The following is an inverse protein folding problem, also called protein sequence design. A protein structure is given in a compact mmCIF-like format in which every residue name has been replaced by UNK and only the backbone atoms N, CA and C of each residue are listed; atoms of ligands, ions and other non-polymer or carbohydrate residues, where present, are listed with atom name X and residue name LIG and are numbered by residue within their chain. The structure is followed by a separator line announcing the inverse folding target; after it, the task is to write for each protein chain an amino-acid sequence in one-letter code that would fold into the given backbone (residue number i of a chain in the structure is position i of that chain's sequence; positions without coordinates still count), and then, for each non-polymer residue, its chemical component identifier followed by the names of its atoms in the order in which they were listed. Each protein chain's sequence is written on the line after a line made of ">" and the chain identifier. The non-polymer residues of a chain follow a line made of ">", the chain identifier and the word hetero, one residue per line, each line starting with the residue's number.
data_IF_772443635451
#
_entry.id   IF_772443635451
#
_cell.length_a   1.000
_cell.length_b   1.000
_cell.length_c   1.000
_cell.angle_alpha   90.00
_cell.angle_beta   90.00
_cell.angle_gamma   90.00
#
_symmetry.space_group_name_H-M   'P 1'
#
loop_
_entity.id
_entity.type
_entity.pdbx_description
1 polymer ?
#
# COMPACT_ATOMS: atom_id res chain seq x y z
N UNK A 1 -15.98 -20.79 -9.42
CA UNK A 1 -15.49 -20.26 -9.51
C UNK A 1 -14.63 -20.33 -8.97
N UNK A 2 -14.32 -20.07 -8.55
CA UNK A 2 -13.88 -19.80 -8.34
C UNK A 2 -13.12 -18.83 -8.07
N UNK A 3 -12.67 -18.77 -7.83
CA UNK A 3 -12.18 -17.91 -7.81
C UNK A 3 -11.06 -17.36 -7.05
N UNK A 4 -10.02 -17.98 -7.40
CA UNK A 4 -9.10 -17.68 -7.17
C UNK A 4 -9.13 -16.53 -6.84
N UNK A 5 -8.73 -16.23 -6.36
CA UNK A 5 -8.74 -14.43 -6.10
C UNK A 5 -7.54 -13.81 -6.30
N UNK A 6 -7.50 -12.85 -6.61
CA UNK A 6 -5.89 -11.98 -5.95
C UNK A 6 -6.13 -11.26 -5.15
N UNK A 7 -5.54 -11.81 -3.83
CA UNK A 7 -5.91 -11.13 -2.40
C UNK A 7 -4.44 -9.70 -2.29
N UNK A 8 -4.98 -8.16 -2.59
CA UNK A 8 -3.99 -7.49 -2.30
C UNK A 8 -3.96 -6.85 -1.06
N UNK A 9 -3.06 -6.69 -0.67
CA UNK A 9 -2.69 -6.35 1.25
C UNK A 9 -1.46 -4.95 1.11
N UNK A 10 -1.50 -3.93 1.99
CA UNK A 10 -0.69 -3.00 2.31
C UNK A 10 0.20 -3.83 3.55
N UNK A 11 1.26 -3.36 3.61
CA UNK A 11 2.09 -3.96 4.61
C UNK A 11 3.32 -2.58 5.33
N UNK A 12 2.78 -2.21 6.28
CA UNK A 12 3.06 -1.41 6.88
C UNK A 12 3.89 -1.70 7.91
N UNK A 13 5.38 -0.82 8.02
CA UNK A 13 6.19 -1.11 9.41
C UNK A 13 5.64 -1.02 10.48
N UNK A 14 6.00 -0.96 12.17
CA UNK A 14 5.71 -1.19 13.06
C UNK A 14 5.25 0.54 13.44
N UNK A 15 5.98 1.05 13.42
CA UNK A 15 5.89 2.72 13.62
C UNK A 15 4.37 3.32 12.73
N UNK A 16 4.15 3.01 11.26
CA UNK A 16 3.05 3.27 10.97
C UNK A 16 1.74 2.17 11.41
N UNK A 17 1.94 1.65 11.47
CA UNK A 17 0.81 0.42 12.08
C UNK A 17 0.39 1.26 13.08
N UNK A 18 1.14 1.19 14.30
CA UNK A 18 1.00 1.82 15.65
C UNK A 18 0.34 3.38 15.04
N UNK A 19 0.47 3.74 14.58
CA UNK A 19 -0.09 5.62 13.95
C UNK A 19 -1.49 5.15 13.65
N UNK A 20 -1.32 4.68 12.74
CA UNK A 20 -2.77 3.88 11.92
C UNK A 20 -3.71 3.57 12.78
N UNK A 21 -3.73 2.66 13.70
CA UNK A 21 -4.16 2.35 14.98
C UNK A 21 -4.42 3.20 15.72
N UNK A 22 -3.63 4.38 16.28
CA UNK A 22 -3.79 5.53 17.23
C UNK A 22 -4.87 6.65 16.52
N UNK A 23 -4.71 6.74 15.01
CA UNK A 23 -5.33 7.76 14.67
C UNK A 23 -6.64 7.13 14.07
N UNK A 24 -7.19 5.86 14.31
CA UNK A 24 -8.57 4.90 13.92
C UNK A 24 -8.44 5.48 12.57
N UNK A 25 -7.19 5.19 11.92
CA UNK A 25 -7.70 5.22 10.16
C UNK A 25 -7.78 3.88 9.57
N UNK A 26 -8.66 4.11 8.69
CA UNK A 26 -9.38 2.88 7.72
C UNK A 26 -8.40 2.76 6.84
N UNK A 27 -7.94 1.59 6.04
CA UNK A 27 -7.10 1.59 5.09
C UNK A 27 -7.93 1.39 4.31
N UNK A 28 -7.93 2.22 2.77
CA UNK A 28 -8.50 1.63 1.48
C UNK A 28 -8.23 0.80 1.00
N UNK A 29 -8.84 0.08 0.07
CA UNK A 29 -8.20 -0.58 -1.07
C UNK A 29 -8.37 0.17 -1.65
N UNK A 30 -7.12 0.73 -2.43
CA UNK A 30 -6.78 1.29 -3.58
C UNK A 30 -7.28 0.89 -4.99
N UNK A 31 -7.06 -0.28 -5.07
CA UNK A 31 -7.14 -1.33 -6.29
C UNK A 31 -8.86 -1.99 -6.80
N UNK A 32 -9.78 -1.26 -5.39
CA UNK A 32 -10.85 -1.95 -5.63
C UNK A 32 -11.53 -1.19 -7.00
N UNK A 33 -12.14 -2.19 -7.41
CA UNK A 33 -12.78 -1.96 -8.71
C UNK A 33 -12.23 -0.98 -10.00
N UNK A 34 -10.63 -1.56 -9.77
CA UNK A 34 -9.76 -0.79 -11.22
C UNK A 34 -9.06 -1.92 -11.28
N UNK A 35 -8.48 -2.27 -12.90
CA UNK A 35 -7.97 -3.64 -13.24
C UNK A 35 -6.56 -3.51 -13.00
N UNK A 36 -5.80 -2.42 -12.19
CA UNK A 36 -4.72 -3.04 -11.59
C UNK A 36 -4.27 -2.25 -10.17
N UNK A 37 -3.31 -2.91 -9.78
CA UNK A 37 -2.89 -2.98 -8.66
C UNK A 37 -1.71 -1.52 -8.10
N UNK A 38 -1.58 -0.90 -7.46
CA UNK A 38 -0.44 -0.22 -6.90
C UNK A 38 0.63 -0.80 -7.01
N UNK A 39 1.80 0.22 -8.04
CA UNK A 39 3.07 -0.21 -8.23
C UNK A 39 4.04 -0.13 -7.64
N UNK A 40 5.15 -0.66 -7.54
CA UNK A 40 6.29 0.15 -7.05
C UNK A 40 6.77 1.39 -7.48
N UNK A 41 6.99 2.30 -6.57
CA UNK A 41 6.82 3.77 -6.70
C UNK A 41 6.12 4.58 -6.35
N UNK A 42 4.61 4.05 -6.38
CA UNK A 42 3.19 4.30 -6.87
C UNK A 42 3.24 5.52 -4.93
N UNK A 43 2.84 6.25 -4.81
CA UNK A 43 2.43 6.60 -3.72
C UNK A 43 0.85 7.21 -3.30
N UNK A 44 0.82 6.30 -2.32
CA UNK A 44 -0.94 6.47 -1.26
C UNK A 44 -0.86 7.19 -0.16
N UNK A 45 -1.94 7.83 -0.28
CA UNK A 45 -2.17 8.98 0.66
C UNK A 45 -3.11 8.73 1.65
N UNK A 46 -2.67 8.35 2.82
CA UNK A 46 -3.62 7.86 4.24
C UNK A 46 -3.61 8.82 5.08
N UNK A 47 -4.38 9.90 5.52
CA UNK A 47 -4.91 10.72 6.98
C UNK A 47 -3.58 11.46 6.53
N UNK A 48 -3.31 11.99 5.64
CA UNK A 48 -2.28 13.18 5.18
C UNK A 48 -0.93 12.72 5.53
N UNK A 49 -0.77 11.65 5.48
CA UNK A 49 0.71 10.91 5.34
C UNK A 49 1.06 10.65 4.05
N UNK A 50 2.03 10.66 3.51
CA UNK A 50 2.28 9.42 2.11
C UNK A 50 2.67 8.34 2.47
N UNK A 51 2.86 7.77 1.56
CA UNK A 51 3.31 6.14 1.49
C UNK A 51 3.92 5.56 0.06
N UNK A 52 4.96 5.41 -0.06
CA UNK A 52 5.54 4.89 -1.63
C UNK A 52 5.83 3.08 -0.95
N UNK A 53 5.03 2.35 -2.24
CA UNK A 53 4.78 1.38 -3.01
C UNK A 53 6.63 0.83 -2.80
N UNK A 54 7.30 0.38 -1.86
CA UNK A 54 8.70 -0.26 -2.24
C UNK A 54 8.55 -1.70 -2.61
N UNK A 55 8.21 -2.39 -2.66
CA UNK A 55 8.14 -3.64 -2.72
C UNK A 55 7.17 -4.65 -2.88
N UNK A 56 6.76 -5.46 -3.78
CA UNK A 56 5.90 -5.93 -4.64
C UNK A 56 6.32 -7.70 -4.07
N UNK A 57 5.68 -8.79 -3.24
CA UNK A 57 5.92 -9.87 -3.43
C UNK A 57 4.40 -10.72 -3.31
N UNK A 58 4.89 -11.24 -4.27
CA UNK A 58 4.12 -12.10 -4.85
C UNK A 58 4.03 -13.26 -3.92
N UNK A 59 2.76 -14.15 -3.31
CA UNK A 59 3.14 -15.12 -2.69
C UNK A 59 1.91 -15.91 -2.87
N UNK A 60 1.89 -17.26 -2.54
CA UNK A 60 0.89 -18.23 -3.14
C UNK A 60 0.32 -19.20 -1.97
N UNK A 61 -1.00 -19.09 -1.73
CA UNK A 61 -1.32 -19.88 -0.54
C UNK A 61 -2.60 -20.77 -0.62
N UNK A 62 -2.37 -21.74 -0.80
CA UNK A 62 -3.26 -23.07 -1.61
C UNK A 62 -3.64 -22.85 -3.12
N UNK A 63 -4.49 -22.14 -3.28
CA UNK A 63 -4.97 -21.62 -4.49
C UNK A 63 -5.58 -20.27 -4.48
N UNK A 64 -5.28 -19.81 -3.49
CA UNK A 64 -5.21 -18.22 -3.43
C UNK A 64 -3.35 -17.60 -3.40
N UNK A 65 -3.76 -16.50 -4.43
CA UNK A 65 -2.33 -15.95 -4.74
C UNK A 65 -2.64 -14.35 -4.18
N UNK A 66 -1.55 -14.08 -3.40
CA UNK A 66 -1.70 -13.01 -2.48
C UNK A 66 -0.39 -12.12 -3.09
N UNK A 67 -0.49 -10.59 -3.15
CA UNK A 67 0.18 -9.52 -3.30
C UNK A 67 0.88 -8.59 -2.42
N UNK A 68 1.71 -8.77 -1.67
CA UNK A 68 2.13 -7.69 -0.63
C UNK A 68 2.97 -6.76 -1.48
N UNK A 69 2.27 -5.75 -0.73
CA UNK A 69 2.56 -4.08 -1.35
C UNK A 69 3.41 -3.80 0.18
N UNK A 70 4.73 -3.67 0.16
CA UNK A 70 5.23 -3.15 1.38
C UNK A 70 5.65 -1.78 1.47
N UNK A 71 5.34 -1.28 1.94
CA UNK A 71 5.23 0.54 1.86
C UNK A 71 6.12 0.87 3.04
N UNK A 72 6.51 2.41 2.47
CA UNK A 72 7.68 3.09 3.45
C UNK A 72 7.11 4.82 3.38
N UNK A 73 7.54 5.31 4.30
CA UNK A 73 7.09 6.63 4.45
C UNK A 73 7.68 7.63 3.27
N UNK A 74 7.11 8.45 2.65
CA UNK A 74 7.13 9.22 1.81
C UNK A 74 7.65 10.63 2.34
N UNK A 75 7.44 10.94 3.45
CA UNK A 75 7.48 12.62 3.29
C UNK A 75 8.56 13.17 2.94
N UNK A 76 9.91 12.63 2.69
CA UNK A 76 11.12 13.33 2.61
C UNK A 76 11.05 13.64 0.59
N UNK A 77 10.58 12.32 0.52
CA UNK A 77 10.21 12.55 -1.02
C UNK A 77 9.45 13.51 -1.63
N UNK A 78 8.56 13.26 -0.92
CA UNK A 78 7.56 14.49 -1.46
C UNK A 78 8.07 15.48 -1.16
N UNK A 79 8.24 16.34 0.14
CA UNK A 79 9.29 17.23 -0.11
C UNK A 79 10.46 17.36 -1.11
N UNK A 80 11.02 16.80 -1.45
CA UNK A 80 11.55 17.09 -2.51
C UNK A 80 11.57 17.25 -3.64
N UNK A 81 10.09 16.69 -4.24
CA UNK A 81 9.63 16.63 -5.57
C UNK A 81 8.86 17.98 -5.66
N UNK A 82 8.69 18.05 -4.56
CA UNK A 82 7.97 19.18 -4.73
C UNK A 82 7.91 20.48 -5.00
N UNK A 83 8.66 20.10 -4.86
CA UNK A 83 9.11 20.75 -5.39
C UNK A 83 9.13 21.34 -6.61
N UNK A 84 8.64 21.33 -6.75
CA UNK A 84 8.49 21.61 -7.91
C UNK A 84 7.42 22.20 -8.34
N UNK A 85 6.90 22.56 -8.36
CA UNK A 85 6.57 22.61 -9.10
C UNK A 85 6.46 23.08 -9.01
#
# INVERSE_FOLDING_TARGET
>A
MSQQGLQVSLVFNADDQAWIRREGIVVPHFWQGHAAAPAVGDVVRLGGRQFVIRTRVWERDGELTVLRLFVGDARAQSDTSFSPL
#
